data_IF_264519806673
#
_entry.id   IF_264519806673
#
_cell.length_a   1.000
_cell.length_b   1.000
_cell.length_c   1.000
_cell.angle_alpha   90.00
_cell.angle_beta   90.00
_cell.angle_gamma   90.00
#
_symmetry.space_group_name_H-M   'P 1'
#
loop_
_entity.id
_entity.type
_entity.pdbx_description
1 polymer ?
#
# COMPACT_ATOMS: atom_id res chain seq x y z
N UNK A 1 -46.21 -7.46 -17.80
CA UNK A 1 -45.05 -6.60 -17.88
C UNK A 1 -44.59 -6.63 -16.49
N UNK A 2 -43.36 -7.46 -15.96
CA UNK A 2 -42.69 -7.70 -14.90
C UNK A 2 -42.42 -6.60 -14.15
N UNK A 3 -42.69 -5.68 -13.55
CA UNK A 3 -42.12 -4.87 -12.74
C UNK A 3 -41.01 -5.47 -12.09
N UNK A 4 -39.75 -5.23 -12.27
CA UNK A 4 -38.47 -5.84 -11.90
C UNK A 4 -37.84 -4.53 -11.31
N UNK A 5 -38.32 -4.11 -10.35
CA UNK A 5 -37.19 -3.64 -9.40
C UNK A 5 -36.06 -4.23 -9.89
N UNK A 6 -34.77 -3.52 -10.64
CA UNK A 6 -34.09 -4.00 -11.07
C UNK A 6 -33.21 -3.59 -9.88
N UNK A 7 -32.20 -4.76 -9.21
CA UNK A 7 -31.32 -4.22 -8.27
C UNK A 7 -30.10 -3.75 -8.81
N UNK A 8 -29.75 -2.44 -8.36
CA UNK A 8 -27.76 -2.06 -9.30
C UNK A 8 -27.20 -2.97 -9.66
N UNK A 9 -26.63 -4.36 -9.47
CA UNK A 9 -26.38 -5.16 -9.66
C UNK A 9 -26.98 -5.99 -11.01
N UNK A 10 -28.01 -6.38 -10.56
CA UNK A 10 -29.01 -7.02 -11.88
C UNK A 10 -29.05 -5.86 -13.10
N UNK A 11 -29.03 -4.75 -13.04
CA UNK A 11 -29.20 -3.38 -14.02
C UNK A 11 -27.89 -3.81 -14.79
N UNK A 12 -26.53 -3.71 -14.23
CA UNK A 12 -25.36 -3.93 -14.93
C UNK A 12 -25.09 -5.09 -15.25
N UNK A 13 -25.68 -6.30 -14.48
CA UNK A 13 -25.49 -7.55 -15.12
C UNK A 13 -26.48 -7.08 -16.64
N UNK A 14 -27.56 -6.85 -17.03
CA UNK A 14 -27.84 -6.85 -17.86
C UNK A 14 -27.77 -5.86 -19.21
N UNK A 15 -26.80 -4.36 -18.58
CA UNK A 15 -25.97 -3.92 -19.36
C UNK A 15 -24.52 -4.86 -20.07
N UNK A 16 -24.01 -5.53 -19.42
CA UNK A 16 -22.56 -6.22 -19.63
C UNK A 16 -23.30 -7.34 -20.53
N UNK A 17 -23.83 -8.12 -20.51
CA UNK A 17 -25.12 -9.14 -21.21
C UNK A 17 -25.52 -8.25 -22.53
N UNK A 18 -25.98 -7.16 -22.58
CA UNK A 18 -26.66 -6.62 -23.40
C UNK A 18 -24.88 -5.91 -24.54
N UNK A 19 -23.74 -6.37 -24.22
CA UNK A 19 -22.86 -5.64 -25.11
C UNK A 19 -22.02 -4.56 -24.53
N UNK A 20 -22.50 -4.07 -23.61
CA UNK A 20 -22.31 -2.86 -23.61
C UNK A 20 -20.15 -2.78 -23.69
N UNK A 21 -19.69 -1.69 -24.01
CA UNK A 21 -18.47 -1.89 -23.62
C UNK A 21 -18.16 -1.39 -22.28
N UNK A 22 -17.42 -2.26 -21.67
CA UNK A 22 -17.14 -2.67 -20.34
C UNK A 22 -15.85 -1.26 -19.59
N UNK A 23 -14.97 -0.88 -20.80
CA UNK A 23 -13.86 -0.15 -20.36
C UNK A 23 -14.58 1.51 -21.15
N UNK A 24 -15.54 1.33 -21.46
CA UNK A 24 -16.08 3.09 -22.04
C UNK A 24 -15.48 3.81 -20.82
N UNK A 25 -14.84 5.09 -21.22
CA UNK A 25 -14.36 6.14 -20.53
C UNK A 25 -15.56 7.14 -20.09
N UNK A 26 -16.59 7.98 -19.07
CA UNK A 26 -17.12 9.23 -18.98
C UNK A 26 -15.79 10.19 -19.36
N UNK A 27 -16.60 11.31 -19.40
CA UNK A 27 -16.01 12.87 -20.14
C UNK A 27 -15.02 12.85 -19.16
N UNK A 28 -14.43 12.40 -17.77
CA UNK A 28 -13.63 12.52 -17.34
C UNK A 28 -12.21 11.53 -17.15
N UNK A 29 -12.13 11.16 -18.26
CA UNK A 29 -11.83 9.96 -19.06
C UNK A 29 -11.37 8.52 -17.69
N UNK A 30 -12.78 9.00 -17.01
CA UNK A 30 -12.82 7.42 -16.13
C UNK A 30 -13.81 6.15 -16.39
N UNK A 31 -12.95 4.88 -16.47
CA UNK A 31 -13.93 4.12 -16.70
C UNK A 31 -14.94 3.16 -15.21
N UNK A 32 -15.70 2.30 -15.65
CA UNK A 32 -16.74 1.93 -14.57
C UNK A 32 -15.69 1.29 -13.40
N UNK A 33 -15.27 0.76 -13.39
CA UNK A 33 -14.13 -0.02 -12.02
C UNK A 33 -13.17 1.01 -11.97
N UNK A 34 -12.84 2.06 -12.43
CA UNK A 34 -12.13 3.33 -11.46
C UNK A 34 -12.92 4.15 -10.16
N UNK A 35 -14.23 4.17 -11.18
CA UNK A 35 -15.23 5.07 -10.61
C UNK A 35 -15.82 3.80 -9.14
N UNK A 36 -15.75 2.70 -8.96
CA UNK A 36 -15.93 1.46 -8.31
C UNK A 36 -15.05 1.86 -7.39
N UNK A 37 -13.42 2.09 -7.46
CA UNK A 37 -12.73 2.16 -6.37
C UNK A 37 -12.73 3.28 -5.60
N UNK A 38 -12.88 4.61 -6.40
CA UNK A 38 -12.48 6.04 -5.41
C UNK A 38 -13.90 5.78 -4.86
N UNK A 39 -14.97 5.31 -4.97
CA UNK A 39 -16.11 5.18 -4.15
C UNK A 39 -16.34 3.54 -2.80
N UNK A 40 -15.58 2.80 -3.61
CA UNK A 40 -14.80 1.05 -2.24
C UNK A 40 -16.15 0.62 -2.54
N UNK A 41 -16.30 0.25 -3.68
CA UNK A 41 -17.52 -0.56 -3.99
C UNK A 41 -17.16 -1.72 -4.14
N UNK A 42 -16.20 -2.58 -3.52
CA UNK A 42 -15.61 -3.77 -3.31
C UNK A 42 -16.65 -4.95 -4.29
N UNK A 43 -17.66 -4.95 -4.22
CA UNK A 43 -19.03 -6.35 -5.19
C UNK A 43 -19.03 -5.54 -6.37
N UNK A 44 -19.09 -4.29 -6.60
CA UNK A 44 -18.70 -3.56 -8.23
C UNK A 44 -17.56 -3.96 -8.58
N UNK A 45 -16.39 -3.79 -8.07
CA UNK A 45 -15.11 -4.06 -8.27
C UNK A 45 -14.85 -5.67 -9.13
N UNK A 46 -15.20 -6.53 -7.28
CA UNK A 46 -15.22 -8.31 -8.15
C UNK A 46 -16.30 -8.42 -9.52
N UNK A 47 -17.33 -7.82 -9.73
CA UNK A 47 -18.54 -8.43 -10.51
C UNK A 47 -17.76 -7.67 -11.61
N UNK A 48 -17.04 -6.19 -11.96
CA UNK A 48 -16.24 -5.76 -12.93
C UNK A 48 -15.10 -6.81 -13.33
N UNK A 49 -14.18 -6.82 -12.51
CA UNK A 49 -12.93 -7.74 -12.81
C UNK A 49 -13.60 -8.84 -13.47
N UNK A 50 -14.84 -9.40 -12.92
CA UNK A 50 -14.75 -11.33 -13.40
C UNK A 50 -15.05 -11.10 -14.88
N UNK A 51 -15.92 -9.98 -14.90
CA UNK A 51 -16.20 -9.47 -16.49
C UNK A 51 -15.41 -8.84 -17.52
N UNK A 52 -14.24 -9.04 -17.40
CA UNK A 52 -12.82 -8.85 -17.74
C UNK A 52 -12.35 -6.80 -18.39
N UNK A 53 -13.04 -6.32 -17.12
CA UNK A 53 -12.72 -5.04 -16.84
C UNK A 53 -11.26 -4.68 -17.30
N UNK A 54 -10.69 -3.63 -17.75
CA UNK A 54 -9.44 -3.43 -17.83
C UNK A 54 -8.82 -2.74 -16.74
N UNK A 55 -8.09 -3.66 -15.99
CA UNK A 55 -7.95 -3.03 -13.97
C UNK A 55 -6.43 -2.31 -14.66
N UNK A 56 -5.73 -2.02 -15.69
CA UNK A 56 -4.44 -0.86 -16.07
C UNK A 56 -4.87 0.15 -16.26
N UNK A 57 -6.40 0.50 -16.56
CA UNK A 57 -6.87 1.91 -17.13
C UNK A 57 -6.23 2.90 -15.58
N UNK A 58 -5.95 3.91 -15.95
CA UNK A 58 -5.57 4.83 -15.14
C UNK A 58 -6.75 6.18 -14.85
N UNK A 59 -7.05 6.94 -13.45
CA UNK A 59 -7.49 7.68 -13.17
C UNK A 59 -6.90 9.25 -13.96
N UNK A 60 -7.40 10.30 -14.25
CA UNK A 60 -7.04 11.30 -14.48
C UNK A 60 -6.49 12.07 -13.21
N UNK A 61 -6.49 12.10 -12.17
CA UNK A 61 -6.32 12.32 -11.32
C UNK A 61 -4.77 12.11 -10.47
N UNK A 62 -4.36 11.15 -10.36
CA UNK A 62 -3.28 10.69 -9.80
C UNK A 62 -2.55 9.49 -10.77
N UNK A 63 -2.71 9.74 -11.72
CA UNK A 63 -2.75 8.65 -12.62
C UNK A 63 -2.68 6.76 -11.92
N UNK A 64 -3.42 6.72 -11.28
CA UNK A 64 -3.39 5.32 -10.55
C UNK A 64 -4.70 4.32 -11.29
N UNK A 65 -4.13 3.16 -10.92
CA UNK A 65 -5.47 2.04 -11.42
C UNK A 65 -6.08 1.20 -10.28
N UNK A 66 -6.97 0.40 -10.72
CA UNK A 66 -7.85 0.25 -9.62
C UNK A 66 -7.02 -0.41 -8.58
N UNK A 67 -5.69 -1.06 -8.24
CA UNK A 67 -5.27 -1.87 -7.16
C UNK A 67 -4.43 -0.68 -6.58
N UNK A 68 -3.99 0.01 -7.18
CA UNK A 68 -2.97 1.10 -6.81
C UNK A 68 -3.70 1.88 -5.34
N UNK A 69 -5.52 2.42 -6.10
CA UNK A 69 -6.88 2.97 -5.67
C UNK A 69 -6.98 2.55 -3.98
N UNK A 70 -7.31 1.28 -4.65
CA UNK A 70 -7.59 0.65 -3.57
C UNK A 70 -6.69 0.25 -2.61
N UNK A 71 -5.53 -0.06 -2.70
CA UNK A 71 -4.07 0.34 -1.90
C UNK A 71 -4.04 1.22 -1.02
N UNK A 72 -4.15 2.46 -1.34
CA UNK A 72 -4.53 3.34 -0.95
C UNK A 72 -5.82 3.71 0.41
N UNK A 73 -7.05 3.45 -0.29
CA UNK A 73 -7.95 2.97 1.18
C UNK A 73 -7.91 1.99 1.74
N UNK A 74 -7.51 1.03 1.66
CA UNK A 74 -7.07 0.45 2.55
C UNK A 74 -6.26 0.85 3.56
N UNK A 75 -5.06 1.08 3.25
CA UNK A 75 -4.23 2.22 4.10
C UNK A 75 -5.01 3.30 4.78
N UNK A 76 -5.40 3.85 4.76
CA UNK A 76 -6.16 4.88 5.09
C UNK A 76 -7.77 4.26 5.91
N UNK A 77 -8.32 3.34 5.83
CA UNK A 77 -9.59 2.62 6.18
C UNK A 77 -9.71 2.47 8.09
N UNK A 78 -11.26 2.24 8.40
CA UNK A 78 -11.12 2.04 9.53
C UNK A 78 -10.71 0.52 9.64
N UNK A 79 -10.52 -0.17 10.69
CA UNK A 79 -10.24 -1.65 11.27
C UNK A 79 -11.55 -2.61 10.64
N UNK A 80 -12.52 -2.02 10.65
CA UNK A 80 -13.91 -2.96 10.10
C UNK A 80 -13.77 -3.04 8.64
N UNK A 81 -13.60 -2.21 8.26
CA UNK A 81 -13.79 -1.94 6.24
C UNK A 81 -12.68 -2.76 5.98
N UNK A 82 -11.49 -2.44 6.11
CA UNK A 82 -9.74 -2.72 6.21
C UNK A 82 -9.51 -3.84 5.50
N UNK A 83 -10.46 -5.05 6.51
CA UNK A 83 -10.22 -6.26 5.92
C UNK A 83 -10.90 -6.41 4.45
N UNK A 84 -11.95 -6.01 4.33
CA UNK A 84 -12.54 -5.95 2.93
C UNK A 84 -11.79 -5.55 2.04
N UNK A 85 -11.15 -4.02 2.55
CA UNK A 85 -10.36 -3.69 1.17
C UNK A 85 -8.97 -4.82 1.09
N UNK A 86 -8.47 -5.13 2.02
CA UNK A 86 -7.35 -5.72 1.81
C UNK A 86 -7.91 -7.53 0.97
N UNK A 87 -8.84 -7.98 1.55
CA UNK A 87 -8.88 -9.27 0.35
C UNK A 87 -9.24 -8.63 -1.15
N UNK A 88 -10.47 -7.22 -1.40
CA UNK A 88 -10.76 -6.98 -2.52
C UNK A 88 -9.09 -6.84 -3.25
N UNK A 89 -8.27 -6.10 -2.89
CA UNK A 89 -6.85 -5.66 -3.08
C UNK A 89 -5.95 -6.89 -3.60
N UNK A 90 -5.61 -7.35 -2.71
CA UNK A 90 -5.28 -8.87 -3.08
C UNK A 90 -5.34 -9.31 -4.11
N UNK A 91 -6.87 -10.01 -4.22
CA UNK A 91 -7.31 -10.23 -5.80
C UNK A 91 -7.66 -9.56 -6.40
N UNK A 92 -7.66 -8.53 -6.63
CA UNK A 92 -7.04 -7.49 -7.91
C UNK A 92 -5.33 -7.80 -8.54
N UNK A 93 -4.86 -7.79 -7.18
CA UNK A 93 -3.24 -8.10 -7.53
C UNK A 93 -3.11 -9.35 -8.07
N UNK A 94 -3.79 -10.32 -8.01
CA UNK A 94 -3.80 -11.69 -8.12
C UNK A 94 -4.24 -11.60 -9.92
N UNK A 95 -4.29 -10.92 -10.63
CA UNK A 95 -4.68 -10.55 -12.09
C UNK A 95 -3.32 -9.60 -11.86
N UNK A 96 -2.97 -9.77 -13.72
CA UNK A 96 -2.20 -8.90 -14.34
C UNK A 96 -2.50 -7.29 -14.08
N UNK A 97 -2.20 -7.08 -13.10
CA UNK A 97 -2.54 -5.58 -12.78
C UNK A 97 -0.87 -5.06 -12.11
N UNK A 98 -0.71 -3.54 -12.48
CA UNK A 98 0.60 -2.60 -12.16
C UNK A 98 0.79 -2.13 -10.83
N UNK A 99 1.35 -2.08 -9.79
CA UNK A 99 1.49 -1.72 -8.53
C UNK A 99 2.50 -0.62 -8.50
N UNK A 100 2.99 -0.43 -9.95
CA UNK A 100 4.65 0.69 -10.01
C UNK A 100 4.12 2.32 -9.02
N UNK A 101 2.42 2.55 -9.18
CA UNK A 101 2.37 3.91 -8.69
C UNK A 101 2.15 3.82 -6.86
N UNK A 102 2.17 2.49 -6.50
CA UNK A 102 1.55 2.84 -4.92
C UNK A 102 2.01 3.63 -4.43
N UNK A 103 1.89 4.25 -3.35
CA UNK A 103 2.29 5.61 -2.30
C UNK A 103 2.99 4.64 -1.26
N UNK A 104 4.35 5.52 -1.27
CA UNK A 104 5.44 4.79 -0.17
C UNK A 104 4.75 5.22 0.86
N UNK A 105 3.81 5.99 1.18
CA UNK A 105 3.12 6.11 2.78
C UNK A 105 2.36 5.02 2.63
N UNK A 106 1.91 4.43 2.06
CA UNK A 106 0.71 3.14 1.82
C UNK A 106 1.56 2.09 2.01
N UNK A 107 2.86 1.79 1.65
CA UNK A 107 3.60 0.33 2.21
C UNK A 107 3.91 0.66 3.56
N UNK A 108 4.30 2.02 4.06
CA UNK A 108 4.42 2.33 5.77
C UNK A 108 3.15 1.84 6.20
N UNK A 109 2.34 1.93 5.98
CA UNK A 109 0.93 1.90 6.72
C UNK A 109 0.83 0.14 6.65
N UNK A 110 1.03 -0.03 5.91
CA UNK A 110 0.53 -1.55 5.83
C UNK A 110 1.60 -2.07 6.21
N UNK A 111 2.61 -2.07 6.38
CA UNK A 111 3.96 -2.87 7.29
C UNK A 111 3.54 -2.65 8.82
N UNK A 112 2.96 -1.29 9.26
CA UNK A 112 2.49 -1.24 11.31
C UNK A 112 1.38 -2.10 11.28
N UNK A 113 0.43 -2.39 10.10
CA UNK A 113 -0.57 -2.95 10.25
C UNK A 113 -0.64 -4.62 9.90
N UNK A 114 0.99 -4.68 9.61
CA UNK A 114 1.54 -5.62 9.15
C UNK A 114 0.99 -6.82 8.56
N UNK A 115 0.66 -6.28 7.43
CA UNK A 115 -0.14 -6.88 6.00
C UNK A 115 1.17 -7.52 5.02
N UNK A 116 1.55 -8.53 5.05
CA UNK A 116 2.96 -9.11 4.44
C UNK A 116 2.40 -9.74 3.48
N UNK A 117 1.17 -10.46 3.32
CA UNK A 117 0.70 -11.02 1.86
C UNK A 117 0.54 -9.94 1.39
N UNK A 118 0.01 -8.48 1.23
CA UNK A 118 -0.51 -7.74 0.71
C UNK A 118 0.67 -6.64 0.58
N UNK A 119 1.88 -6.77 1.20
CA UNK A 119 3.05 -6.09 0.47
C UNK A 119 3.71 -6.77 -0.48
N UNK A 120 4.03 -8.36 -0.26
CA UNK A 120 4.48 -9.06 -0.92
C UNK A 120 3.59 -8.86 -2.59
N UNK A 121 2.46 -9.33 -2.44
CA UNK A 121 1.90 -9.15 -3.43
C UNK A 121 2.05 -7.60 -4.61
N UNK A 122 1.98 -6.34 -3.84
CA UNK A 122 2.51 -5.25 -4.04
C UNK A 122 3.85 -5.30 -4.76
N UNK A 123 4.63 -5.63 -4.07
CA UNK A 123 6.01 -5.41 -4.65
C UNK A 123 6.01 -6.26 -5.92
N UNK A 124 5.37 -8.00 -6.05
CA UNK A 124 5.95 -8.36 -7.13
C UNK A 124 4.77 -7.72 -8.51
N UNK A 125 3.71 -7.03 -8.20
CA UNK A 125 3.10 -6.16 -8.91
C UNK A 125 3.93 -4.72 -9.23
N UNK A 126 5.27 -5.00 -8.70
CA UNK A 126 5.70 -3.58 -9.23
C UNK A 126 6.64 -2.25 -8.53
N UNK A 127 5.57 -2.44 -7.17
CA UNK A 127 5.91 -1.55 -6.15
C UNK A 127 7.55 -1.55 -6.06
N UNK A 128 8.29 -0.40 -5.69
CA UNK A 128 9.39 -0.60 -5.10
C UNK A 128 9.97 0.51 -3.96
N UNK A 129 10.98 -0.10 -3.34
CA UNK A 129 12.02 0.36 -2.00
C UNK A 129 11.64 1.53 -2.40
N UNK A 130 11.37 2.90 -1.51
CA UNK A 130 11.41 4.46 -1.91
C UNK A 130 11.78 4.74 -0.49
N UNK A 131 12.69 6.02 -0.25
CA UNK A 131 13.24 6.56 0.85
C UNK A 131 11.94 7.75 1.30
N UNK A 132 11.61 7.71 2.49
CA UNK A 132 10.77 8.66 2.62
C UNK A 132 10.84 9.81 3.85
N UNK A 133 11.13 11.22 3.12
CA UNK A 133 11.24 12.08 4.18
C UNK A 133 10.75 12.36 5.33
N UNK A 134 11.80 12.89 6.75
CA UNK A 134 11.07 12.93 8.18
C UNK A 134 9.44 13.54 7.65
N UNK A 135 9.84 15.22 6.49
CA UNK A 135 8.64 15.80 6.51
C UNK A 135 6.91 15.21 6.27
N UNK A 136 7.53 13.85 5.64
CA UNK A 136 6.06 13.12 5.11
C UNK A 136 5.57 12.59 6.76
N UNK A 137 6.64 11.94 7.04
CA UNK A 137 6.50 11.66 8.60
C UNK A 137 5.99 11.82 9.88
N UNK A 138 6.47 13.43 9.50
CA UNK A 138 5.89 14.04 10.73
C UNK A 138 3.94 14.32 10.87
N UNK A 139 3.64 14.35 9.10
CA UNK A 139 1.92 14.50 8.61
C UNK A 139 1.68 13.39 9.14
N UNK A 140 1.93 12.08 9.94
CA UNK A 140 1.70 11.09 10.07
C UNK A 140 1.51 11.29 11.86
N UNK A 141 0.29 11.17 12.40
CA UNK A 141 0.41 11.50 13.58
C UNK A 141 0.55 9.69 14.75
N UNK A 142 1.51 8.66 13.68
CA UNK A 142 1.50 7.22 14.32
C UNK A 142 2.95 7.55 14.54
N UNK A 143 3.99 8.41 14.10
CA UNK A 143 5.50 8.22 14.49
C UNK A 143 6.08 9.63 15.10
N UNK A 144 6.10 9.31 16.02
CA UNK A 144 7.48 10.58 16.91
C UNK A 144 8.20 9.52 16.73
N UNK A 145 9.03 9.16 15.98
CA UNK A 145 10.35 8.83 15.64
C UNK A 145 11.45 10.22 16.02
N UNK A 146 12.06 10.01 16.88
CA UNK A 146 12.73 11.14 17.33
C UNK A 146 14.38 11.06 16.57
N UNK A 147 14.07 10.94 15.43
CA UNK A 147 15.22 10.66 14.49
C UNK A 147 15.30 11.95 13.79
N UNK A 148 15.85 13.21 14.46
CA UNK A 148 16.25 14.55 13.65
C UNK A 148 16.99 14.07 12.53
N UNK A 149 16.58 14.32 11.45
CA UNK A 149 17.13 14.43 9.61
C UNK A 149 17.07 13.20 9.38
N UNK A 150 16.79 12.41 9.28
CA UNK A 150 16.64 10.84 8.70
C UNK A 150 15.42 10.75 7.65
N UNK A 151 16.23 10.51 6.19
CA UNK A 151 15.05 9.75 5.50
C UNK A 151 14.52 8.38 5.97
N UNK A 152 13.88 7.50 5.81
CA UNK A 152 13.68 5.69 6.00
C UNK A 152 13.30 5.45 4.81
N UNK A 153 13.44 4.35 5.07
CA UNK A 153 13.38 2.86 3.99
C UNK A 153 12.20 2.27 4.90
N UNK A 154 11.22 1.52 3.74
CA UNK A 154 10.77 0.50 4.10
C UNK A 154 11.21 -1.10 4.96
N UNK A 155 12.37 -0.98 4.78
CA UNK A 155 13.44 -2.49 5.56
C UNK A 155 13.54 -1.51 6.78
N UNK A 156 14.15 -0.51 6.98
CA UNK A 156 14.08 -0.25 8.78
C UNK A 156 12.95 0.70 8.84
N UNK A 157 12.33 0.92 8.40
CA UNK A 157 10.86 1.48 9.16
C UNK A 157 10.21 0.08 9.84
N UNK A 158 10.29 -1.07 8.78
CA UNK A 158 9.77 -2.82 9.37
C UNK A 158 10.20 -2.69 10.88
N UNK A 159 12.02 -2.96 10.97
CA UNK A 159 12.51 -2.61 11.85
C UNK A 159 11.95 -1.87 13.18
N UNK A 160 12.03 -0.90 13.01
CA UNK A 160 11.73 0.22 14.08
C UNK A 160 10.10 -0.43 14.47
N UNK A 161 9.50 -0.60 13.82
CA UNK A 161 8.11 -1.40 14.29
C UNK A 161 7.78 -2.82 14.91
N UNK A 162 9.05 -3.37 14.93
CA UNK A 162 9.35 -4.79 15.14
C UNK A 162 8.91 -5.73 14.44
N UNK A 163 8.78 -5.96 13.12
CA UNK A 163 8.38 -6.61 12.06
C UNK A 163 8.93 -7.52 11.58
N UNK A 164 9.86 -8.11 12.15
CA UNK A 164 11.45 -8.90 12.07
C UNK A 164 11.33 -9.76 10.88
N UNK A 165 9.81 -10.20 10.83
CA UNK A 165 9.50 -11.41 9.55
C UNK A 165 9.45 -10.25 7.73
N UNK A 166 8.91 -9.29 8.31
CA UNK A 166 8.86 -8.05 7.41
C UNK A 166 10.43 -7.44 6.34
N UNK A 167 11.16 -7.29 7.47
CA UNK A 167 12.41 -6.95 7.74
C UNK A 167 13.03 -8.63 6.82
N UNK A 168 13.21 -9.13 7.05
CA UNK A 168 13.76 -10.70 6.42
C UNK A 168 13.48 -10.92 5.39
N UNK A 169 11.95 -10.17 4.95
CA UNK A 169 11.46 -10.48 3.70
C UNK A 169 12.20 -9.69 2.68
N UNK A 170 12.32 -8.37 2.71
CA UNK A 170 12.99 -7.16 2.63
C UNK A 170 14.30 -6.87 1.99
N UNK A 171 14.91 -7.37 3.32
CA UNK A 171 16.09 -7.88 2.96
C UNK A 171 17.06 -9.25 2.18
N UNK A 172 15.95 -10.17 1.67
CA UNK A 172 16.20 -11.44 1.16
C UNK A 172 15.75 -11.13 -0.15
N UNK A 173 14.93 -10.40 -0.93
CA UNK A 173 14.63 -9.26 -2.16
C UNK A 173 15.39 -8.35 -2.23
N UNK A 174 16.54 -8.22 -1.53
CA UNK A 174 16.83 -6.62 -1.57
C UNK A 174 16.06 -5.84 -1.95
N UNK A 175 15.30 -5.80 -1.37
CA UNK A 175 13.95 -4.28 -1.04
C UNK A 175 14.56 -3.08 -0.21
N UNK A 176 15.51 -2.65 -0.37
CA UNK A 176 16.56 -2.21 0.06
C UNK A 176 16.88 -0.39 -0.76
N UNK A 177 17.11 0.73 0.12
CA UNK A 177 17.75 1.94 -0.49
C UNK A 177 18.98 1.98 0.21
N UNK A 178 19.84 3.24 -0.57
CA UNK A 178 21.28 3.18 -0.39
C UNK A 178 21.40 3.94 1.01
N UNK A 179 20.36 4.21 1.81
CA UNK A 179 20.69 4.32 3.15
C UNK A 179 20.62 3.08 4.11
N UNK A 180 20.22 1.98 3.26
CA UNK A 180 20.00 0.63 4.43
C UNK A 180 21.62 0.09 4.20
N UNK A 181 22.65 0.44 3.54
CA UNK A 181 24.07 0.07 3.43
C UNK A 181 24.91 1.27 4.12
N UNK A 182 24.09 1.88 4.69
CA UNK A 182 24.93 3.33 5.44
C UNK A 182 25.00 2.85 7.24
N UNK A 183 26.57 2.51 7.62
CA UNK A 183 27.38 2.03 8.71
C UNK A 183 26.54 3.52 10.00
N UNK A 184 26.37 4.51 9.73
CA UNK A 184 25.79 5.60 10.23
C UNK A 184 24.11 5.27 10.58
N UNK A 185 23.80 4.67 9.63
CA UNK A 185 22.30 4.44 9.73
C UNK A 185 22.24 3.08 10.48
N UNK A 186 22.80 2.14 10.63
CA UNK A 186 23.08 0.75 11.40
C UNK A 186 22.83 1.28 13.20
N UNK A 187 23.91 2.16 13.17
CA UNK A 187 24.22 2.37 14.43
C UNK A 187 23.16 3.20 15.16
N UNK A 188 22.25 4.06 14.43
CA UNK A 188 20.80 5.02 14.81
C UNK A 188 20.11 3.91 15.27
N UNK A 189 19.55 2.94 14.14
CA UNK A 189 18.76 1.54 14.03
C UNK A 189 18.58 0.96 15.29
N UNK A 190 20.20 0.19 15.55
CA UNK A 190 20.30 -0.45 16.50
C UNK A 190 20.22 0.07 18.18
N UNK A 191 20.86 1.48 17.98
CA UNK A 191 20.51 1.96 19.69
C UNK A 191 18.89 2.40 19.60
N UNK A 192 18.21 2.47 18.44
CA UNK A 192 16.71 2.69 18.89
C UNK A 192 16.19 1.20 19.13
N UNK A 193 16.36 0.08 18.47
CA UNK A 193 15.86 -1.24 19.03
C UNK A 193 15.99 -1.72 20.23
N UNK A 194 17.13 -1.60 20.56
CA UNK A 194 17.99 -1.84 21.75
C UNK A 194 17.39 -0.69 22.75
N UNK A 195 16.74 0.88 22.96
CA UNK A 195 16.06 1.20 23.64
C UNK A 195 14.56 0.53 23.67
N UNK A 196 14.23 0.00 22.88
CA UNK A 196 12.49 -0.71 22.86
C UNK A 196 12.96 -2.01 22.92
N UNK A 197 14.18 -2.56 23.65
CA UNK A 197 14.03 -4.03 23.73
C UNK A 197 13.35 -4.70 22.50
N UNK A 198 13.79 -5.05 21.39
CA UNK A 198 13.53 -5.34 19.94
C UNK A 198 14.83 -6.26 20.05
N UNK A 199 14.77 -7.38 20.91
CA UNK A 199 16.26 -7.97 20.72
C UNK A 199 15.84 -9.29 19.42
N UNK A 200 15.28 -9.69 18.86
CA UNK A 200 15.27 -10.33 17.58
C UNK A 200 15.99 -9.27 16.74
N UNK A 201 15.55 -8.30 16.42
CA UNK A 201 15.27 -7.38 15.71
C UNK A 201 17.09 -6.84 15.51
N UNK A 202 17.42 -6.98 16.77
CA UNK A 202 19.27 -6.12 17.24
C UNK A 202 20.21 -7.12 16.88
N UNK A 203 19.24 -8.72 16.80
CA UNK A 203 20.21 -9.94 16.81
C UNK A 203 20.55 -9.83 14.79
N UNK A 204 19.18 -9.81 14.26
CA UNK A 204 19.14 -9.67 12.65
C UNK A 204 19.93 -8.50 12.38
N UNK A 205 20.05 -7.46 12.80
CA UNK A 205 20.58 -6.64 11.90
C UNK A 205 22.17 -6.46 12.83
N UNK A 206 22.58 -7.01 13.74
CA UNK A 206 23.88 -7.10 14.23
C UNK A 206 24.54 -8.59 13.31
N UNK A 207 24.06 -9.37 12.72
CA UNK A 207 24.24 -10.51 12.14
C UNK A 207 24.30 -10.07 10.22
N UNK A 208 23.57 -9.52 10.05
CA UNK A 208 23.37 -8.56 8.58
C UNK A 208 24.66 -7.78 8.56
N UNK A 209 25.28 -7.10 9.15
CA UNK A 209 25.91 -5.60 9.18
C UNK A 209 27.80 -6.49 10.21
N UNK A 210 27.63 -7.60 10.43
CA UNK A 210 28.80 -8.81 11.23
C UNK A 210 29.66 -8.76 10.46
N UNK A 211 29.85 -8.11 8.87
CA UNK A 211 30.65 -8.38 7.54
C UNK A 211 29.84 -7.15 6.94
N UNK A 212 31.10 -6.00 5.94
CA UNK A 212 30.15 -5.32 4.50
C UNK A 212 29.77 -6.31 3.76
N UNK A 213 28.67 -5.95 3.56
CA UNK A 213 27.41 -6.24 2.39
C UNK A 213 28.46 -6.34 1.17
N UNK A 214 28.08 -8.23 0.52
CA UNK A 214 28.76 -8.17 -0.82
C UNK A 214 28.24 -7.05 -2.12
N UNK A 215 29.63 -6.71 -3.00
CA UNK A 215 29.64 -6.14 -4.15
C UNK A 215 28.24 -6.21 -5.25
N UNK A 216 27.72 -7.59 -5.28
CA UNK A 216 27.07 -7.62 -6.16
C UNK A 216 25.38 -7.05 -5.12
N UNK A 217 24.98 -7.63 -3.47
CA UNK A 217 24.16 -6.77 -3.27
C UNK A 217 24.12 -5.66 -3.41
N UNK A 218 25.66 -4.61 -3.01
CA UNK A 218 25.81 -3.19 -3.09
C UNK A 218 25.14 -2.43 -4.64
N UNK A 219 25.91 -3.65 -5.56
CA UNK A 219 25.72 -3.15 -6.93
C UNK A 219 23.83 -2.97 -7.21
N UNK A 220 23.26 -3.90 -7.14
CA UNK A 220 21.87 -4.34 -7.29
C UNK A 220 21.51 -3.06 -6.40
N UNK A 221 21.92 -2.69 -4.99
CA UNK A 221 20.87 -1.72 -4.42
C UNK A 221 20.98 -0.59 -4.88
N UNK A 222 22.10 -0.19 -5.72
CA UNK A 222 22.52 1.40 -6.28
C UNK A 222 21.67 1.31 -7.52
N UNK A 223 22.06 0.74 -8.52
CA UNK A 223 21.03 0.31 -9.73
C UNK A 223 19.69 0.40 -9.55
N UNK A 224 19.37 -0.66 -8.59
CA UNK A 224 18.01 -0.11 -8.35
C UNK A 224 17.30 1.16 -8.07
N UNK A 225 18.54 1.96 -7.36
CA UNK A 225 17.94 3.47 -7.05
C UNK A 225 18.33 4.55 -7.90
N UNK A 226 19.24 3.93 -9.04
CA UNK A 226 19.17 5.31 -10.35
C UNK A 226 18.23 4.97 -11.10
N UNK A 227 17.65 3.39 -11.37
CA UNK A 227 16.74 3.55 -12.26
C UNK A 227 15.12 4.46 -11.24
N UNK A 228 15.34 4.17 -10.21
CA UNK A 228 13.87 4.88 -9.78
C UNK A 228 12.56 4.11 -9.98
N UNK A 229 11.48 4.64 -8.90
CA UNK A 229 10.26 4.05 -8.72
C UNK A 229 9.97 4.44 -10.09
N UNK A 230 8.23 4.24 -10.34
CA UNK A 230 6.83 4.81 -10.87
C UNK A 230 6.67 4.01 -12.38
N UNK A 231 6.13 4.42 -13.16
CA UNK A 231 5.86 3.44 -14.28
C UNK A 231 6.56 3.55 -14.82
N UNK A 232 7.48 3.80 -15.63
CA UNK A 232 8.62 3.90 -16.51
C UNK A 232 9.74 2.45 -15.83
N UNK A 233 9.71 1.84 -14.31
CA UNK A 233 10.63 1.45 -14.29
C UNK A 233 10.75 0.01 -14.77
N UNK A 234 9.78 -0.26 -15.12
CA UNK A 234 10.00 -1.85 -15.82
C UNK A 234 10.13 -1.88 -17.39
N UNK A 235 10.09 -0.58 -17.96
CA UNK A 235 10.70 -0.27 -19.26
C UNK A 235 11.94 -0.45 -19.10
N UNK A 236 12.58 0.60 -18.16
CA UNK A 236 13.70 0.60 -17.88
C UNK A 236 14.78 -0.86 -17.47
N UNK A 237 14.02 -1.40 -16.56
CA UNK A 237 14.82 -2.40 -16.62
C UNK A 237 14.73 -3.50 -17.37
N UNK A 238 13.89 -3.42 -18.46
CA UNK A 238 14.14 -4.31 -19.74
C UNK A 238 14.71 -3.60 -20.17
N UNK A 239 15.32 -2.58 -20.98
CA UNK A 239 16.11 -1.51 -21.47
C UNK A 239 17.61 -2.05 -21.23
N UNK A 240 18.20 -2.22 -20.18
CA UNK A 240 18.83 -2.42 -19.23
C UNK A 240 20.11 -3.85 -20.35
N UNK A 241 21.07 -3.40 -20.39
CA UNK A 241 22.25 -4.48 -21.55
C UNK A 241 22.63 -5.47 -19.81
N UNK A 242 21.39 -6.04 -18.91
CA UNK A 242 21.62 -7.08 -18.00
C UNK A 242 21.04 -8.55 -17.98
N UNK A 243 21.47 -9.26 -18.32
CA UNK A 243 20.61 -10.55 -18.16
C UNK A 243 19.39 -11.03 -17.26
N UNK A 244 18.75 -11.66 -18.63
CA UNK A 244 17.39 -11.94 -17.57
C UNK A 244 17.14 -11.70 -15.68
N UNK A 245 17.98 -13.21 -15.46
CA UNK A 245 17.83 -13.10 -14.12
C UNK A 245 18.78 -11.85 -12.85
N UNK A 246 19.17 -10.86 -13.46
CA UNK A 246 19.13 -9.55 -12.91
C UNK A 246 18.30 -8.65 -13.27
N UNK A 247 17.50 -8.88 -14.26
CA UNK A 247 16.45 -7.88 -14.63
C UNK A 247 15.38 -8.45 -13.70
N UNK A 248 15.22 -9.27 -13.69
CA UNK A 248 13.81 -9.69 -12.74
C UNK A 248 14.36 -9.36 -10.86
N UNK A 249 15.41 -9.65 -10.47
CA UNK A 249 16.05 -9.09 -9.05
C UNK A 249 15.99 -8.25 -9.30
N UNK A 250 15.51 -7.05 -10.01
CA UNK A 250 15.69 -5.86 -9.94
C UNK A 250 13.84 -5.33 -10.39
N UNK A 251 13.10 -6.23 -10.93
CA UNK A 251 11.69 -5.94 -10.60
C UNK A 251 10.79 -6.80 -9.67
N UNK A 252 11.80 -7.69 -8.61
CA UNK A 252 11.15 -7.91 -7.65
C UNK A 252 10.70 -9.11 -8.01
N UNK A 253 10.65 -10.01 -8.99
CA UNK A 253 9.91 -10.55 -9.59
C UNK A 253 10.62 -11.91 -9.35
N UNK A 254 11.06 -12.74 -8.04
CA UNK A 254 12.01 -13.55 -8.13
C UNK A 254 11.09 -14.63 -7.49
N UNK A 255 11.89 -16.16 -7.45
CA UNK A 255 10.83 -17.29 -6.46
C UNK A 255 10.84 -16.79 -5.44
N UNK A 256 11.65 -16.12 -4.60
CA UNK A 256 11.68 -15.60 -3.12
C UNK A 256 10.43 -14.46 -2.99
N UNK A 257 9.63 -14.08 -3.84
CA UNK A 257 8.97 -12.98 -3.72
C UNK A 257 7.39 -13.18 -3.65
N UNK A 258 7.06 -13.94 -4.20
CA UNK A 258 5.89 -15.12 -3.59
C UNK A 258 6.18 -15.86 -2.69
N UNK A 259 5.98 -16.01 -1.47
CA UNK A 259 6.06 -17.31 -0.30
C UNK A 259 4.16 -17.48 -0.69
N UNK A 260 4.11 -18.26 -1.43
CA UNK A 260 2.18 -18.53 -1.29
C UNK A 260 2.27 -19.44 -0.46
N UNK A 261 1.05 -19.07 0.11
CA UNK A 261 0.02 -19.22 1.24
C UNK A 261 0.64 -20.57 1.41
N UNK A 262 2.02 -20.91 2.59
CA UNK A 262 1.96 -21.98 3.72
C UNK A 262 0.94 -21.51 4.61
N UNK A 263 0.02 -22.75 4.50
CA UNK A 263 -0.94 -22.29 6.10
C UNK A 263 -0.67 -21.42 7.41
N UNK A 264 -1.26 -19.83 6.88
CA UNK A 264 -1.11 -19.40 8.26
C UNK A 264 -1.78 -19.93 9.35
N UNK A 265 -0.93 -20.64 10.54
CA UNK A 265 -2.12 -21.46 11.73
C UNK A 265 -2.72 -20.18 11.78
N UNK A 266 -4.21 -20.57 12.20
CA UNK A 266 -5.22 -19.41 12.86
C UNK A 266 -4.76 -19.45 13.82
N UNK A 267 -4.26 -18.73 14.38
CA UNK A 267 -3.50 -18.05 15.98
C UNK A 267 -5.25 -17.27 16.07
N UNK A 268 -6.23 -18.42 16.62
CA UNK A 268 -7.30 -17.92 17.30
C UNK A 268 -7.04 -16.79 17.91
N UNK A 269 -7.29 -15.61 17.77
CA UNK A 269 -7.29 -14.79 18.81
C UNK A 269 -8.14 -14.55 20.15
N UNK A 270 -7.78 -15.37 20.91
CA UNK A 270 -7.94 -15.18 22.38
C UNK A 270 -6.52 -14.86 23.31
N UNK A 271 -6.25 -13.24 22.92
CA UNK A 271 -5.54 -13.01 24.57
C UNK A 271 -5.10 -11.47 23.65
N UNK A 272 -6.31 -10.71 23.33
CA UNK A 272 -6.00 -9.38 23.65
C UNK A 272 -7.30 -8.59 24.06
N UNK A 273 -7.47 -9.21 25.60
CA UNK A 273 -8.32 -8.44 26.51
C UNK A 273 -7.65 -7.42 28.04
N UNK A 274 -6.35 -7.39 27.63
CA UNK A 274 -5.54 -6.43 29.09
C UNK A 274 -4.92 -5.52 28.27
N UNK A 275 -5.19 -4.11 28.15
CA UNK A 275 -4.75 -2.76 28.14
C UNK A 275 -5.72 -1.75 27.62
N UNK A 276 -6.77 -1.61 28.40
CA UNK A 276 -7.43 0.03 28.53
C UNK A 276 -7.08 0.57 29.92
N UNK A 277 -6.73 1.20 30.25
CA UNK A 277 -7.00 2.38 30.71
C UNK A 277 -6.14 3.96 30.45
N UNK A 278 -7.40 4.07 30.11
CA UNK A 278 -7.75 5.77 29.77
C UNK A 278 -8.60 6.11 28.72
N UNK A 279 -9.39 6.66 29.01
CA UNK A 279 -10.84 7.78 28.08
C UNK A 279 -11.99 6.21 27.73
N UNK A 280 -12.28 6.27 29.22
CA UNK A 280 -14.09 6.24 29.86
C UNK A 280 -13.91 6.88 30.65
N UNK A 281 -14.36 8.60 30.19
CA UNK A 281 -15.54 9.03 31.39
C UNK A 281 -15.41 10.40 30.62
N UNK A 282 -16.59 10.24 29.71
CA UNK A 282 -16.79 11.67 29.00
C UNK A 282 -18.23 11.02 27.88
N UNK A 283 -19.15 9.87 28.34
CA UNK A 283 -20.26 9.99 27.48
C UNK A 283 -21.18 9.30 28.14
N UNK A 284 -21.98 9.78 29.60
CA UNK A 284 -22.91 9.84 30.12
C UNK A 284 -24.01 10.69 29.92
N UNK A 285 -24.22 11.17 28.91
CA UNK A 285 -25.13 11.72 28.29
C UNK A 285 -26.62 11.07 27.28
N UNK A 286 -27.64 10.11 27.73
CA UNK A 286 -28.83 9.95 26.92
C UNK A 286 -29.14 11.00 26.14
N UNK A 287 -29.01 11.08 24.83
CA UNK A 287 -29.90 11.93 24.01
C UNK A 287 -30.60 10.63 23.36
N UNK A 288 -32.11 10.65 23.31
CA UNK A 288 -33.03 9.56 22.66
C UNK A 288 -33.05 10.10 20.85
N UNK A 289 -33.36 9.09 20.14
CA UNK A 289 -33.83 8.95 19.08
C UNK A 289 -35.12 9.70 18.32
N UNK A 290 -34.72 11.27 18.30
CA UNK A 290 -35.13 11.51 17.15
C UNK A 290 -34.22 13.46 16.97
N UNK A 291 -34.05 13.46 15.66
CA UNK A 291 -33.35 14.47 14.64
C UNK A 291 -31.97 14.09 14.18
N UNK A 292 -32.04 13.26 13.13
CA UNK A 292 -30.91 13.48 12.32
C UNK A 292 -31.40 13.80 10.83
N UNK A 293 -31.79 15.12 10.47
CA UNK A 293 -32.18 15.20 9.59
C UNK A 293 -32.13 16.53 8.82
N UNK A 294 -30.43 17.51 9.72
CA UNK A 294 -30.43 18.59 9.03
C UNK A 294 -28.89 18.56 9.22
N UNK A 295 -28.08 18.17 8.65
CA UNK A 295 -26.81 18.56 8.39
C UNK A 295 -25.89 17.78 7.17
N UNK A 296 -27.00 18.18 6.12
CA UNK A 296 -25.97 17.95 4.30
C UNK A 296 -26.85 18.83 3.80
N UNK A 297 -26.27 20.50 4.01
CA UNK A 297 -26.17 21.71 3.63
C UNK A 297 -24.89 22.55 2.75
N UNK A 298 -24.52 22.28 2.25
CA UNK A 298 -23.07 22.84 1.27
C UNK A 298 -23.47 22.95 -0.41
N UNK A 299 -23.62 24.08 -0.60
CA UNK A 299 -24.24 24.43 -1.95
C UNK A 299 -22.73 24.62 -2.02
N UNK A 300 -22.24 24.77 -3.25
CA UNK A 300 -20.98 24.72 -3.35
C UNK A 300 -20.99 26.52 -4.70
N UNK A 301 -20.17 27.12 -3.87
CA UNK A 301 -19.96 28.48 -5.10
C UNK A 301 -19.24 29.52 -4.72
N UNK A 302 -18.58 29.73 -5.51
CA UNK A 302 -17.50 31.22 -5.34
C UNK A 302 -15.85 30.49 -4.71
N UNK A 303 -15.32 30.01 -5.20
CA UNK A 303 -13.55 30.53 -5.71
C UNK A 303 -13.12 31.47 -7.00
N UNK A 304 -13.13 33.15 -6.01
CA UNK A 304 -12.51 33.84 -7.87
C UNK A 304 -10.88 33.53 -7.96
N UNK A 305 -10.73 33.08 -9.14
CA UNK A 305 -9.18 32.93 -9.38
C UNK A 305 -8.74 34.17 -10.19
N UNK A 306 -8.55 35.09 -9.58
CA UNK A 306 -7.79 36.00 -10.03
C UNK A 306 -6.73 36.48 -9.28
N UNK A 307 -5.59 36.95 -9.48
CA UNK A 307 -4.43 37.10 -9.05
C UNK A 307 -3.27 35.81 -8.76
N UNK A 308 -2.67 35.67 -10.05
CA UNK A 308 -1.14 35.56 -9.90
C UNK A 308 -1.12 35.61 -12.00
N UNK A 309 -0.78 37.04 -11.89
CA UNK A 309 -0.55 37.38 -13.41
C UNK A 309 1.28 38.60 -12.70
N UNK A 310 1.96 38.14 -12.58
CA UNK A 310 3.57 39.44 -13.16
C UNK A 310 4.80 38.88 -11.53
#
# INVERSE_FOLDING_TARGET
>A
MRNMTLNKKDAILYLLDAGCNINHQNNDPQTAIIIAAENSKTEMLTLLSERGADLNVRNSVNHKNVAEIMADKTASSSSYVKREFIICTENLLKKVVSAANVTQYCILILIVDNQFNLIQRLIFAGASPSEISQSVLNTCNYFYISTVGLTVSPFRFALMNDKLQLAQYFSSICFLTPSDCSYQQYIICREHLTKKNFSKCVEFVDDLYSQPMSLERLALITVSSLIGPGLTREDKVKGLPLPTKFKDQRLFKTESTLILDTECEVIESTEVMDYIPFLINLNNYDVSDSEMSDYYGYEPDDFDYSVYDS
#
